data_IF_915540729733
#
_entry.id   IF_915540729733
#
_cell.length_a   1.000
_cell.length_b   1.000
_cell.length_c   1.000
_cell.angle_alpha   90.00
_cell.angle_beta   90.00
_cell.angle_gamma   90.00
#
_symmetry.space_group_name_H-M   'P 1'
#
loop_
_entity.id
_entity.type
_entity.pdbx_description
1 polymer ?
#
# COMPACT_ATOMS: atom_id res chain seq x y z
N UNK A 1 19.68 -7.59 7.11
CA UNK A 1 18.49 -6.98 5.76
C UNK A 1 19.44 -5.79 5.52
N UNK A 2 19.01 -5.23 4.10
CA UNK A 2 19.38 -4.54 3.83
C UNK A 2 18.41 -3.05 3.41
N UNK A 3 18.67 -2.44 4.68
CA UNK A 3 17.55 -1.43 4.63
C UNK A 3 17.53 -0.23 3.88
N UNK A 4 18.82 0.37 3.55
CA UNK A 4 19.34 1.62 2.46
C UNK A 4 18.54 1.03 1.45
N UNK A 5 18.23 0.14 1.01
CA UNK A 5 18.02 -0.60 -0.45
C UNK A 5 16.24 -0.53 -0.31
N UNK A 6 16.02 -0.72 1.29
CA UNK A 6 14.69 -0.48 1.22
C UNK A 6 14.06 0.63 1.75
N UNK A 7 14.49 1.72 2.21
CA UNK A 7 14.36 2.92 2.26
C UNK A 7 14.11 3.67 0.87
N UNK A 8 15.23 3.56 0.02
CA UNK A 8 15.20 3.66 -1.66
C UNK A 8 14.06 3.38 -1.94
N UNK A 9 13.41 2.41 -2.29
CA UNK A 9 12.71 1.63 -3.02
C UNK A 9 10.96 2.33 -2.26
N UNK A 10 11.23 2.58 -1.24
CA UNK A 10 9.76 2.93 -0.61
C UNK A 10 10.02 4.37 -0.99
N UNK A 11 10.93 5.01 -1.15
CA UNK A 11 10.79 6.43 -1.97
C UNK A 11 10.63 6.32 -3.25
N UNK A 12 11.10 5.70 -4.20
CA UNK A 12 11.16 5.80 -5.18
C UNK A 12 9.98 5.36 -5.93
N UNK A 13 9.04 4.09 -5.23
CA UNK A 13 7.33 3.89 -5.22
C UNK A 13 6.54 4.61 -4.99
N UNK A 14 6.87 5.82 -3.96
CA UNK A 14 6.12 6.79 -3.82
C UNK A 14 5.54 7.58 -4.75
N UNK A 15 6.81 7.60 -5.44
CA UNK A 15 7.10 8.85 -6.60
C UNK A 15 5.72 8.13 -8.15
N UNK A 16 6.12 6.11 -8.32
CA UNK A 16 5.56 5.79 -8.61
C UNK A 16 4.28 5.58 -8.65
N UNK A 17 3.69 5.21 -7.50
CA UNK A 17 2.44 5.73 -7.10
C UNK A 17 1.28 7.21 -7.32
N UNK A 18 2.35 8.46 -7.25
CA UNK A 18 1.72 9.59 -7.48
C UNK A 18 1.52 9.61 -9.19
N UNK A 19 2.92 8.81 -9.85
CA UNK A 19 2.77 8.81 -11.34
C UNK A 19 1.38 8.68 -12.06
N UNK A 20 0.77 7.23 -11.12
CA UNK A 20 -0.42 6.29 -11.62
C UNK A 20 -1.65 7.37 -11.38
N UNK A 21 -1.36 7.97 -10.43
CA UNK A 21 -3.01 9.00 -10.30
C UNK A 21 -2.91 10.10 -11.13
N UNK A 22 -1.85 10.65 -11.22
CA UNK A 22 -1.65 11.48 -12.49
C UNK A 22 -2.54 12.01 -13.44
N UNK A 23 -3.90 12.55 -13.42
CA UNK A 23 -4.55 12.96 -14.71
C UNK A 23 -5.64 11.69 -14.75
N UNK A 24 -6.28 11.29 -13.66
CA UNK A 24 -6.85 9.92 -13.34
C UNK A 24 -8.40 11.28 -13.26
N UNK A 25 -9.44 11.24 -13.51
CA UNK A 25 -10.64 11.59 -13.61
C UNK A 25 -11.42 11.05 -12.12
N UNK A 26 -12.68 11.85 -12.33
CA UNK A 26 -13.19 11.34 -11.27
C UNK A 26 -13.67 10.19 -11.35
N UNK A 27 -14.36 9.73 -12.70
CA UNK A 27 -15.00 8.83 -13.09
C UNK A 27 -14.37 7.78 -12.90
N UNK A 28 -12.89 7.68 -13.42
CA UNK A 28 -11.61 6.65 -13.47
C UNK A 28 -11.48 6.29 -12.25
N UNK A 29 -11.44 7.53 -11.14
CA UNK A 29 -10.88 7.30 -9.77
C UNK A 29 -11.67 6.22 -8.99
N UNK A 30 -12.79 6.62 -9.43
CA UNK A 30 -13.85 5.91 -8.52
C UNK A 30 -14.80 4.85 -9.13
N UNK A 31 -14.49 4.12 -10.41
CA UNK A 31 -14.86 3.12 -11.25
C UNK A 31 -14.41 1.66 -10.41
N UNK A 32 -14.98 0.96 -10.52
CA UNK A 32 -14.66 -0.43 -9.88
C UNK A 32 -14.90 -1.88 -11.30
N UNK A 33 -14.22 -2.41 -11.16
CA UNK A 33 -13.93 -3.23 -12.63
C UNK A 33 -15.19 -4.53 -12.65
N UNK A 34 -15.70 -4.77 -10.87
CA UNK A 34 -16.46 -5.83 -10.73
C UNK A 34 -17.05 -5.17 -9.38
N UNK A 35 -18.73 -5.57 -8.63
CA UNK A 35 -18.84 -5.91 -7.90
C UNK A 35 -17.92 -6.23 -6.40
N UNK A 36 -17.49 -5.82 -5.58
CA UNK A 36 -16.74 -6.12 -4.42
C UNK A 36 -15.08 -5.84 -4.81
N UNK A 37 -14.47 -5.29 -6.14
CA UNK A 37 -13.30 -5.12 -6.58
C UNK A 37 -13.34 -3.63 -6.08
N UNK A 38 -12.15 -3.49 -6.12
CA UNK A 38 -11.43 -1.96 -5.02
C UNK A 38 -11.09 -1.16 -6.43
N UNK A 39 -12.09 -0.02 -6.55
CA UNK A 39 -11.47 1.15 -7.36
C UNK A 39 -9.87 1.84 -7.16
N UNK A 40 -9.46 2.49 -7.87
CA UNK A 40 -8.11 3.57 -8.06
C UNK A 40 -8.36 3.92 -6.44
N UNK A 41 -9.20 5.32 -6.24
CA UNK A 41 -9.35 6.07 -4.87
C UNK A 41 -9.18 5.01 -3.64
N UNK A 42 -10.01 3.61 -3.51
CA UNK A 42 -9.65 2.88 -2.76
C UNK A 42 -8.47 2.01 -2.65
N UNK A 43 -7.74 1.79 -3.07
CA UNK A 43 -6.37 1.05 -3.42
C UNK A 43 -5.47 2.31 -2.47
N UNK A 44 -5.68 3.79 -2.99
CA UNK A 44 -5.11 4.48 -2.34
C UNK A 44 -5.35 4.50 -0.85
N UNK A 45 -6.23 4.65 -0.88
CA UNK A 45 -6.39 4.62 0.79
C UNK A 45 -6.50 3.38 1.51
N UNK A 46 -5.92 2.11 0.97
CA UNK A 46 -5.47 1.26 2.05
C UNK A 46 -4.39 1.61 2.22
N UNK A 47 -3.53 1.58 1.04
CA UNK A 47 -2.25 2.40 0.96
C UNK A 47 -1.61 3.49 2.12
N UNK A 48 -3.28 4.37 2.35
CA UNK A 48 -2.73 5.30 3.27
C UNK A 48 -2.51 5.00 4.91
N UNK A 49 -3.63 3.58 5.06
CA UNK A 49 -3.67 3.27 6.11
C UNK A 49 -3.13 2.18 7.15
N UNK A 50 -2.55 1.78 5.88
CA UNK A 50 -1.25 -0.17 5.91
C UNK A 50 -0.15 0.91 6.40
N UNK A 51 0.19 2.22 5.89
CA UNK A 51 1.64 2.51 6.26
C UNK A 51 1.26 3.22 7.53
N UNK A 52 0.28 3.77 7.92
CA UNK A 52 0.21 4.05 9.31
C UNK A 52 0.05 2.93 10.63
N UNK A 53 -1.19 2.23 10.32
CA UNK A 53 -1.84 1.32 11.13
C UNK A 53 -1.66 -0.29 10.85
N UNK A 54 -1.00 -0.88 9.82
CA UNK A 54 0.08 -1.74 9.93
C UNK A 54 1.22 -2.24 9.92
N UNK A 55 2.06 -1.51 8.63
CA UNK A 55 3.49 -1.92 8.69
C UNK A 55 4.84 -0.70 9.42
N UNK A 56 4.21 0.31 9.66
CA UNK A 56 4.84 1.09 10.81
C UNK A 56 4.38 0.74 11.95
N UNK A 57 3.26 0.61 12.28
CA UNK A 57 3.17 0.28 13.79
C UNK A 57 3.46 -1.13 14.08
N UNK A 58 3.40 -2.07 13.23
CA UNK A 58 3.35 -3.51 13.65
C UNK A 58 5.71 -3.38 13.20
N UNK A 59 5.83 -2.97 12.63
CA UNK A 59 7.49 -2.83 12.67
C UNK A 59 7.85 -2.37 13.73
N UNK A 60 7.11 -1.24 14.33
CA UNK A 60 7.75 -0.10 15.22
C UNK A 60 7.62 -1.19 16.88
N UNK A 61 6.35 -1.69 16.93
CA UNK A 61 5.57 -2.86 17.85
C UNK A 61 7.28 -3.63 18.39
N UNK A 62 7.43 -4.03 17.56
CA UNK A 62 8.23 -5.67 17.31
C UNK A 62 9.88 -4.90 18.01
N UNK A 63 10.01 -4.06 17.11
CA UNK A 63 11.78 -3.39 17.30
C UNK A 63 11.70 -2.55 18.48
N UNK A 64 10.25 -1.82 18.78
CA UNK A 64 10.78 -1.40 20.26
C UNK A 64 10.42 -2.29 21.85
N UNK A 65 10.13 -3.54 21.10
CA UNK A 65 9.28 -4.78 21.99
C UNK A 65 8.10 -4.08 23.03
N UNK A 66 7.41 -3.75 22.42
CA UNK A 66 6.28 -2.59 23.46
C UNK A 66 5.61 -3.59 23.84
N UNK A 67 5.20 -3.39 24.94
CA UNK A 67 4.28 -4.32 26.21
C UNK A 67 2.76 -4.17 25.84
N UNK A 68 2.28 -5.38 25.18
CA UNK A 68 0.72 -5.56 25.58
C UNK A 68 0.32 -6.61 23.75
N UNK A 69 -0.41 -5.98 23.20
CA UNK A 69 -0.95 -6.90 22.13
C UNK A 69 -0.72 -6.14 20.95
N UNK A 70 0.08 -7.10 19.72
CA UNK A 70 0.02 -6.23 18.72
C UNK A 70 -1.02 -5.91 18.24
N UNK A 71 -0.83 -4.67 17.68
CA UNK A 71 -1.80 -4.13 16.78
C UNK A 71 -2.97 -4.95 15.81
N UNK A 72 -3.86 -5.17 16.28
CA UNK A 72 -5.22 -5.46 15.40
C UNK A 72 -5.38 -4.71 13.85
N UNK A 73 -5.54 -5.82 13.04
CA UNK A 73 -5.64 -4.79 11.35
C UNK A 73 -6.91 -5.47 10.63
N UNK A 74 -7.76 -4.83 10.11
CA UNK A 74 -8.78 -5.50 8.91
C UNK A 74 -8.67 -4.77 7.81
N UNK A 75 -7.87 -4.77 6.86
CA UNK A 75 -8.14 -3.94 5.46
C UNK A 75 -9.07 -3.86 5.01
N UNK A 76 -9.07 -5.18 4.86
CA UNK A 76 -10.84 -5.34 3.92
C UNK A 76 -11.79 -4.58 4.23
N UNK A 77 -12.03 -4.97 5.92
CA UNK A 77 -13.50 -4.13 5.99
C UNK A 77 -13.17 -2.71 6.55
N UNK A 78 -11.94 -1.81 6.43
CA UNK A 78 -11.99 -0.67 6.61
C UNK A 78 -12.26 0.16 5.47
N UNK A 79 -11.96 -1.04 4.07
CA UNK A 79 -12.29 -0.27 2.67
C UNK A 79 -14.22 -0.11 3.08
N UNK A 80 -14.71 -0.43 3.54
CA UNK A 80 -16.39 -0.84 3.60
C UNK A 80 -16.83 0.95 5.29
N UNK A 81 -16.03 0.02 6.01
CA UNK A 81 -16.10 1.10 7.22
C UNK A 81 -15.94 2.62 7.25
N UNK A 82 -14.38 2.92 6.67
CA UNK A 82 -14.11 4.08 6.29
C UNK A 82 -14.58 4.38 5.41
N UNK A 83 -15.24 4.45 4.31
CA UNK A 83 -16.12 4.87 3.06
C UNK A 83 -15.29 5.08 2.19
N UNK A 84 -13.75 4.54 1.50
CA UNK A 84 -12.93 4.69 1.37
C UNK A 84 -13.65 5.46 -0.77
N UNK A 85 -14.56 4.72 -1.00
CA UNK A 85 -14.87 4.63 -2.66
C UNK A 85 -15.60 6.38 -2.68
N UNK A 86 -15.93 6.59 -1.49
CA UNK A 86 -16.50 8.72 -0.72
C UNK A 86 -15.52 9.62 -1.34
N UNK A 87 -13.90 9.15 -1.26
CA UNK A 87 -12.76 10.07 -0.41
C UNK A 87 -12.03 10.60 -2.51
N UNK A 88 -11.94 11.48 -1.96
CA UNK A 88 -11.27 12.51 -3.32
C UNK A 88 -9.72 11.71 -3.35
N UNK A 89 -9.47 11.55 -4.74
CA UNK A 89 -8.27 10.60 -5.05
C UNK A 89 -7.54 11.59 -4.93
N UNK A 90 -7.07 13.06 -4.80
CA UNK A 90 -5.80 13.96 -4.49
C UNK A 90 -5.62 14.06 -3.53
N UNK A 91 -6.62 14.09 -2.22
CA UNK A 91 -6.29 14.11 -1.19
C UNK A 91 -6.10 12.56 -0.71
N UNK A 92 -6.19 12.28 -0.87
CA UNK A 92 -6.18 10.78 -0.43
C UNK A 92 -4.82 9.94 -0.94
N UNK A 93 -4.10 10.04 -2.19
CA UNK A 93 -2.74 10.32 -2.43
C UNK A 93 -1.78 10.78 -1.38
N UNK A 94 -1.77 12.70 -1.42
CA UNK A 94 -1.34 13.33 -0.46
C UNK A 94 -1.57 12.71 0.86
N UNK A 95 -2.46 12.22 1.47
CA UNK A 95 -2.06 11.68 2.73
C UNK A 95 -1.24 10.47 2.84
N UNK A 96 -1.54 9.40 1.98
CA UNK A 96 -0.66 8.54 1.52
C UNK A 96 0.56 9.00 1.56
N UNK A 97 1.20 9.83 0.86
CA UNK A 97 2.70 10.15 0.23
C UNK A 97 3.44 11.37 2.08
N UNK A 98 2.48 12.20 2.59
CA UNK A 98 2.68 11.98 3.54
C UNK A 98 2.96 11.34 4.81
N UNK A 99 2.97 10.60 4.90
CA UNK A 99 2.54 9.32 6.05
C UNK A 99 3.77 8.35 5.44
N UNK A 100 3.92 8.47 4.12
CA UNK A 100 5.42 7.34 3.35
C UNK A 100 6.66 8.63 4.16
N UNK A 101 6.24 9.24 3.67
CA UNK A 101 7.98 10.42 4.21
C UNK A 101 8.01 10.46 5.08
N UNK A 102 7.04 10.08 6.54
CA UNK A 102 7.22 10.17 7.89
C UNK A 102 7.71 8.78 8.06
N UNK A 103 7.10 7.32 7.58
CA UNK A 103 7.82 6.59 7.79
C UNK A 103 9.48 6.44 6.85
N UNK A 104 9.58 6.71 6.04
CA UNK A 104 11.10 7.05 5.70
C UNK A 104 11.93 8.01 6.51
N UNK A 105 11.69 8.69 6.84
CA UNK A 105 12.45 9.30 8.20
C UNK A 105 12.74 8.24 9.28
N UNK A 106 11.70 8.02 9.72
CA UNK A 106 11.51 7.34 10.83
C UNK A 106 12.67 5.94 10.92
N UNK A 107 12.45 5.24 9.80
CA UNK A 107 13.51 4.46 9.18
C UNK A 107 14.81 4.74 9.28
N UNK A 108 15.14 6.03 8.89
CA UNK A 108 16.53 5.90 8.57
C UNK A 108 17.05 6.86 9.89
N UNK A 109 16.67 7.10 11.02
CA UNK A 109 17.02 7.17 12.26
C UNK A 109 17.05 6.11 13.13
N UNK A 110 16.51 5.00 12.93
CA UNK A 110 16.60 3.57 13.78
C UNK A 110 18.41 3.56 13.70
N UNK A 111 18.89 3.32 15.00
CA UNK A 111 20.24 3.22 15.13
C UNK A 111 20.50 1.95 16.01
N UNK A 112 21.11 1.18 14.70
CA UNK A 112 21.24 0.03 15.01
C UNK A 112 20.28 -1.17 15.34
N UNK A 113 19.07 -0.92 14.60
CA UNK A 113 17.94 -2.38 14.91
C UNK A 113 18.30 -3.37 14.92
N UNK A 114 18.02 -4.31 15.89
CA UNK A 114 17.78 -5.74 16.29
C UNK A 114 16.58 -6.05 14.80
N UNK A 115 17.01 -6.48 13.44
CA UNK A 115 15.68 -6.98 12.95
C UNK A 115 15.36 -8.38 13.17
N UNK A 116 15.88 -9.33 13.78
CA UNK A 116 15.89 -10.45 14.09
C UNK A 116 14.99 -10.68 15.65
N UNK A 117 14.51 -9.12 16.26
CA UNK A 117 13.28 -9.26 17.00
C UNK A 117 11.99 -9.75 16.37
N UNK A 118 11.38 -10.42 17.46
CA UNK A 118 9.70 -10.91 16.87
C UNK A 118 9.08 -11.17 17.81
N UNK A 119 7.52 -11.26 17.33
CA UNK A 119 6.52 -11.64 18.09
C UNK A 119 5.81 -13.23 17.84
N UNK A 120 5.15 -13.87 19.09
CA UNK A 120 4.46 -14.69 18.49
C UNK A 120 3.11 -14.56 17.97
N UNK A 121 2.71 -14.13 16.81
CA UNK A 121 1.21 -13.83 16.45
C UNK A 121 0.85 -15.42 16.38
N UNK A 122 -0.71 -14.90 17.08
CA UNK A 122 -1.55 -16.26 17.03
C UNK A 122 -2.04 -17.33 16.06
N UNK A 123 -1.92 -16.42 14.64
CA UNK A 123 -2.53 -17.00 13.56
C UNK A 123 -1.51 -17.10 11.95
N UNK A 124 0.12 -16.65 12.63
CA UNK A 124 0.62 -16.74 12.15
C UNK A 124 2.21 -16.66 12.34
N UNK A 125 2.41 -17.52 13.88
CA UNK A 125 3.26 -18.02 14.30
C UNK A 125 4.61 -16.81 14.65
N UNK A 126 5.85 -17.38 14.62
CA UNK A 126 6.94 -16.44 14.70
C UNK A 126 7.08 -15.04 13.28
N UNK A 127 6.77 -13.71 13.94
CA UNK A 127 7.26 -12.66 12.91
C UNK A 127 7.80 -12.02 13.50
N UNK A 128 9.27 -11.80 12.74
CA UNK A 128 10.41 -10.93 12.79
C UNK A 128 9.63 -9.46 12.02
N UNK A 129 10.37 -8.44 13.01
CA UNK A 129 10.64 -6.70 12.19
C UNK A 129 11.03 -6.90 10.69
N UNK A 130 12.62 -7.71 10.19
CA UNK A 130 12.42 -8.05 9.17
C UNK A 130 11.50 -8.48 8.16
N UNK A 131 10.98 -9.64 8.61
CA UNK A 131 9.40 -10.31 7.86
C UNK A 131 8.84 -8.92 7.78
N UNK A 132 8.12 -8.17 8.81
CA UNK A 132 7.47 -6.73 8.78
C UNK A 132 7.86 -5.71 7.53
N UNK A 133 8.76 -5.61 7.70
CA UNK A 133 9.75 -4.39 6.93
C UNK A 133 10.10 -4.67 5.14
N UNK A 134 10.17 -6.18 5.05
CA UNK A 134 10.13 -6.80 3.61
C UNK A 134 8.84 -6.91 2.69
N UNK A 135 7.94 -7.54 3.52
CA UNK A 135 6.70 -7.31 3.46
C UNK A 135 6.27 -6.10 2.94
N UNK A 136 6.12 -5.11 3.48
CA UNK A 136 5.86 -3.92 3.46
C UNK A 136 6.18 -3.10 1.92
N UNK A 137 7.68 -3.15 1.52
CA UNK A 137 7.91 -3.09 0.28
C UNK A 137 7.59 -4.01 -0.77
N UNK A 138 7.04 -4.89 -0.38
CA UNK A 138 6.52 -5.94 -1.18
C UNK A 138 4.85 -6.14 -2.03
N UNK A 139 4.81 -5.23 -0.24
CA UNK A 139 3.00 -4.67 -0.89
C UNK A 139 2.83 -3.08 -1.77
N UNK A 140 4.05 -2.79 -1.79
CA UNK A 140 3.98 -1.62 -2.48
C UNK A 140 3.77 -2.11 -3.59
N UNK A 141 4.69 -3.26 -3.97
CA UNK A 141 4.84 -3.56 -6.02
C UNK A 141 3.17 -4.78 -6.06
N UNK A 142 2.72 -5.31 -5.41
CA UNK A 142 1.48 -5.39 -4.99
C UNK A 142 0.17 -4.89 -5.38
N UNK A 143 -0.07 -3.38 -5.34
CA UNK A 143 -0.88 -2.37 -5.32
C UNK A 143 0.32 -1.28 -6.80
N UNK A 144 0.95 -1.41 -7.09
CA UNK A 144 1.46 -0.88 -8.28
C UNK A 144 0.92 -1.78 -9.20
N UNK A 145 0.97 -2.55 -8.87
CA UNK A 145 0.66 -3.93 -10.07
C UNK A 145 -0.81 -3.80 -10.05
N UNK A 146 -1.18 -3.74 -9.25
CA UNK A 146 -2.80 -3.84 -9.30
C UNK A 146 -3.43 -2.29 -10.06
N UNK A 147 -3.15 -0.98 -9.67
CA UNK A 147 -3.29 0.19 -10.02
C UNK A 147 -2.98 0.26 -11.77
N UNK A 148 -2.46 -0.66 -12.07
CA UNK A 148 -1.57 -0.92 -13.47
C UNK A 148 -2.91 -1.73 -14.50
N UNK A 149 -3.12 -2.51 -13.30
CA UNK A 149 -4.17 -3.73 -13.94
C UNK A 149 -5.57 -2.60 -13.89
N UNK A 150 -5.89 -1.69 -12.68
CA UNK A 150 -7.09 -1.00 -13.26
C UNK A 150 -7.34 -0.60 -14.34
N UNK A 151 -6.14 0.64 -14.37
CA UNK A 151 -6.23 1.22 -15.44
C UNK A 151 -6.20 1.01 -17.02
N UNK A 152 -5.88 -0.23 -16.89
CA UNK A 152 -6.43 -1.22 -18.26
C UNK A 152 -6.98 -1.48 -18.28
N UNK A 153 -8.24 -2.73 -17.07
CA UNK A 153 -9.22 -2.70 -17.68
C UNK A 153 -9.99 -1.36 -17.99
N UNK A 154 -10.36 -0.10 -17.27
CA UNK A 154 -10.66 0.86 -17.48
C UNK A 154 -10.62 1.61 -18.64
N UNK A 155 -9.09 1.41 -19.33
CA UNK A 155 -9.26 1.74 -21.00
C UNK A 155 -9.74 0.51 -21.54
N UNK A 156 -10.05 -0.44 -21.28
CA UNK A 156 -10.52 -1.75 -21.94
C UNK A 156 -11.79 -1.75 -22.13
N UNK A 157 -12.47 -1.28 -21.03
CA UNK A 157 -13.88 -0.80 -20.94
C UNK A 157 -14.56 0.68 -21.79
N UNK A 158 -13.52 1.41 -22.05
CA UNK A 158 -13.89 2.26 -22.61
C UNK A 158 -13.43 2.45 -24.43
N UNK A 159 -12.97 0.98 -24.53
CA UNK A 159 -12.55 1.01 -26.36
C UNK A 159 -13.17 -0.82 -26.23
N UNK A 160 -14.65 -1.15 -25.43
CA UNK A 160 -14.51 -2.46 -25.72
C UNK A 160 -15.16 -3.16 -26.93
N UNK A 161 -14.90 -2.23 -28.00
CA UNK A 161 -15.30 -2.85 -29.45
C UNK A 161 -14.00 -2.87 -30.15
N UNK A 162 -12.84 -2.42 -29.72
CA UNK A 162 -11.44 -2.56 -30.17
C UNK A 162 -10.38 -3.55 -29.63
N UNK A 163 -10.04 -4.94 -30.70
CA UNK A 163 -8.91 -5.70 -30.19
C UNK A 163 -7.46 -4.85 -29.68
N UNK A 164 -7.05 -4.86 -28.16
CA UNK A 164 -6.00 -4.43 -28.06
C UNK A 164 -4.72 -5.38 -27.77
N UNK A 165 -5.19 -6.82 -28.97
CA UNK A 165 -4.48 -7.49 -28.76
C UNK A 165 -3.12 -7.60 -29.43
N UNK A 166 -2.92 -6.19 -30.53
CA UNK A 166 -1.39 -5.55 -30.80
C UNK A 166 -0.68 -5.38 -29.91
N UNK A 167 -0.96 -5.04 -28.44
CA UNK A 167 -0.62 -4.66 -27.44
C UNK A 167 0.23 -6.01 -27.02
N UNK A 168 -0.53 -6.44 -27.26
CA UNK A 168 0.58 -8.02 -26.36
C UNK A 168 -0.87 -8.43 -25.59
N UNK A 169 -0.72 -10.17 -24.75
CA UNK A 169 -1.19 -10.65 -24.24
C UNK A 169 -0.79 -9.81 -22.72
N UNK A 170 -1.36 -10.18 -21.89
CA UNK A 170 -1.42 -9.44 -20.11
C UNK A 170 -1.48 -10.20 -19.08
#
# INVERSE_FOLDING_TARGET
MNLPFIIERLSANAAVFAAQCSGIDDAQAHWQPAPGKWSIVEVINHLYDEERDDFRARTRFILEQSPGKMPNIAPQQWVIERNYNARDLDESLNRFLMERQKSIEWLSDLKNPDWQLSVEHPALGKMTAEMVLANWLAHDYLHIRQLNRLQREYFSAQFSGVSLAYAGDW
#
